data_IF_672124514683
#
_entry.id   IF_672124514683
#
_cell.length_a   1.000
_cell.length_b   1.000
_cell.length_c   1.000
_cell.angle_alpha   90.00
_cell.angle_beta   90.00
_cell.angle_gamma   90.00
#
_symmetry.space_group_name_H-M   'P 1'
#
loop_
_entity.id
_entity.type
_entity.pdbx_description
1 polymer ?
#
# COMPACT_ATOMS: atom_id res chain seq x y z
N UNK A 1 -29.23 13.35 -13.08
CA UNK A 1 -27.84 13.16 -12.88
C UNK A 1 -27.55 13.02 -11.32
N UNK A 2 -26.81 12.46 -10.97
CA UNK A 2 -26.64 12.25 -9.61
C UNK A 2 -25.41 12.87 -9.21
N UNK A 3 -24.93 14.18 -8.71
CA UNK A 3 -24.53 15.47 -8.13
C UNK A 3 -23.53 14.13 -7.12
N UNK A 4 -21.85 14.22 -7.40
CA UNK A 4 -21.09 13.58 -6.41
C UNK A 4 -20.87 14.87 -5.27
N UNK A 5 -21.57 14.34 -4.14
CA UNK A 5 -21.35 15.32 -2.85
C UNK A 5 -19.99 15.74 -2.86
N UNK A 6 -20.52 17.45 -2.79
CA UNK A 6 -18.96 18.10 -1.75
C UNK A 6 -18.85 17.82 -0.57
N UNK A 7 -17.38 17.84 -0.34
CA UNK A 7 -16.83 17.29 0.64
C UNK A 7 -17.48 18.30 1.85
N UNK A 8 -18.03 17.56 3.07
CA UNK A 8 -19.08 18.07 4.18
C UNK A 8 -20.30 17.85 3.66
N UNK A 9 -21.01 17.14 2.91
CA UNK A 9 -21.88 16.70 3.44
C UNK A 9 -22.20 15.48 4.04
N UNK A 10 -23.43 14.75 4.32
CA UNK A 10 -23.62 13.45 4.71
C UNK A 10 -22.57 12.48 4.77
N UNK A 11 -22.24 11.11 5.31
CA UNK A 11 -22.02 10.06 5.11
C UNK A 11 -22.46 9.38 3.90
N UNK A 12 -21.88 8.96 3.16
CA UNK A 12 -22.41 8.58 1.89
C UNK A 12 -23.30 7.14 2.24
N UNK A 13 -24.38 6.99 1.67
CA UNK A 13 -25.59 6.37 2.08
C UNK A 13 -24.84 4.83 1.24
N UNK A 14 -25.31 3.84 2.56
CA UNK A 14 -24.80 2.32 2.24
C UNK A 14 -25.03 1.50 0.91
N UNK A 15 -25.52 1.99 0.01
CA UNK A 15 -25.94 1.81 -1.88
C UNK A 15 -24.18 2.25 -2.14
N UNK A 16 -24.44 3.79 -2.20
CA UNK A 16 -23.17 4.56 -2.66
C UNK A 16 -21.95 3.90 -2.55
N UNK A 17 -21.93 3.79 -0.99
CA UNK A 17 -20.66 2.94 -0.38
C UNK A 17 -20.42 1.64 -0.98
N UNK A 18 -21.23 0.38 -1.62
CA UNK A 18 -21.24 -0.85 -2.32
C UNK A 18 -20.23 -0.25 -3.19
N UNK A 19 -21.22 1.04 -4.39
CA UNK A 19 -20.55 1.07 -5.27
C UNK A 19 -18.86 1.24 -5.42
N UNK A 20 -18.29 2.36 -4.41
CA UNK A 20 -17.44 2.68 -4.31
C UNK A 20 -16.39 1.65 -4.14
N UNK A 21 -16.42 0.94 -3.21
CA UNK A 21 -16.11 -0.56 -2.73
C UNK A 21 -15.62 -1.14 -3.76
N UNK A 22 -17.04 -1.52 -4.84
CA UNK A 22 -16.56 -2.44 -6.21
C UNK A 22 -15.75 -1.46 -7.14
N UNK A 23 -15.40 0.11 -7.51
CA UNK A 23 -14.85 0.21 -8.08
C UNK A 23 -13.25 0.42 -7.55
N UNK A 24 -12.96 0.57 -5.98
CA UNK A 24 -11.82 0.20 -5.45
C UNK A 24 -11.03 -0.91 -5.70
N UNK A 25 -11.83 -1.70 -5.53
CA UNK A 25 -11.29 -3.31 -5.77
C UNK A 25 -10.78 -3.14 -6.96
N UNK A 26 -12.13 -3.42 -8.13
CA UNK A 26 -11.39 -3.37 -9.43
C UNK A 26 -10.30 -2.54 -9.71
N UNK A 27 -10.36 -1.39 -9.14
CA UNK A 27 -8.50 -0.67 -9.48
C UNK A 27 -7.77 -1.05 -8.80
N UNK A 28 -7.78 -1.67 -7.51
CA UNK A 28 -6.81 -2.26 -6.88
C UNK A 28 -6.14 -3.50 -7.38
N UNK A 29 -7.06 -4.31 -7.65
CA UNK A 29 -6.96 -6.00 -8.78
C UNK A 29 -6.10 -5.48 -9.99
N UNK A 30 -6.14 -3.94 -10.62
CA UNK A 30 -5.67 -3.79 -12.31
C UNK A 30 -3.90 -3.31 -11.44
N UNK A 31 -4.02 -2.62 -10.12
CA UNK A 31 -2.42 -2.33 -9.97
C UNK A 31 -1.70 -3.54 -9.48
N UNK A 32 -2.75 -4.86 -8.50
CA UNK A 32 -1.86 -5.66 -8.07
C UNK A 32 -1.11 -6.65 -9.15
N UNK A 33 -1.68 -6.69 -10.43
CA UNK A 33 -1.69 -7.44 -11.99
C UNK A 33 -0.32 -6.58 -12.33
N UNK A 34 -0.10 -5.44 -12.52
CA UNK A 34 0.46 -4.82 -13.14
C UNK A 34 2.48 -4.00 -12.20
N UNK A 35 2.13 -4.66 -10.97
CA UNK A 35 2.83 -4.43 -9.82
C UNK A 35 2.91 -3.22 -9.73
N UNK A 36 1.81 -2.18 -9.69
CA UNK A 36 1.94 -1.11 -9.31
C UNK A 36 1.45 -0.75 -7.86
N UNK A 37 2.17 0.64 -6.90
CA UNK A 37 2.10 0.79 -5.83
C UNK A 37 0.34 2.36 -5.94
N UNK A 38 0.47 2.43 -6.65
CA UNK A 38 0.11 3.65 -7.00
C UNK A 38 0.10 4.39 -7.98
N UNK A 39 -1.01 5.04 -8.84
CA UNK A 39 -1.10 5.58 -10.59
C UNK A 39 -0.16 6.74 -10.39
N UNK A 40 1.03 6.34 -11.28
CA UNK A 40 2.06 7.62 -11.33
C UNK A 40 3.44 7.53 -10.53
N UNK A 41 3.31 6.40 -9.62
CA UNK A 41 4.43 6.03 -8.63
C UNK A 41 4.97 4.83 -8.91
N UNK A 42 6.02 4.68 -8.99
CA UNK A 42 6.68 3.58 -9.71
C UNK A 42 8.29 3.10 -8.92
N UNK A 43 7.80 3.02 -7.13
CA UNK A 43 8.65 1.84 -6.48
C UNK A 43 8.14 0.54 -7.11
N UNK A 44 9.38 0.00 -7.53
CA UNK A 44 8.78 -1.38 -7.78
C UNK A 44 9.38 -2.66 -6.86
N UNK A 45 10.47 -1.73 -6.16
CA UNK A 45 10.83 -2.40 -4.94
C UNK A 45 10.55 -2.06 -3.35
N UNK A 46 10.56 -3.13 -2.46
CA UNK A 46 10.00 -2.88 -1.01
C UNK A 46 10.96 -2.04 -0.25
N UNK A 47 12.54 -1.74 -0.49
CA UNK A 47 13.55 -0.56 -0.17
C UNK A 47 12.82 0.92 -0.83
N UNK A 48 12.43 0.70 -2.15
CA UNK A 48 12.09 1.83 -2.48
C UNK A 48 10.73 2.93 -1.94
N UNK A 49 9.90 1.94 -1.67
CA UNK A 49 8.52 2.34 -0.86
C UNK A 49 9.01 2.73 0.51
N UNK A 50 9.80 2.26 1.30
CA UNK A 50 10.12 2.78 2.82
C UNK A 50 11.14 3.65 2.53
N UNK A 51 11.68 4.15 1.18
CA UNK A 51 12.76 5.25 1.30
C UNK A 51 11.58 6.60 1.12
N UNK A 52 10.43 6.13 0.60
CA UNK A 52 9.73 7.30 0.17
C UNK A 52 9.14 7.92 0.92
N UNK A 53 9.54 9.42 1.36
CA UNK A 53 8.95 10.33 2.45
C UNK A 53 7.44 10.63 2.03
N UNK A 54 6.58 10.17 3.22
CA UNK A 54 4.73 10.54 2.72
C UNK A 54 4.07 12.03 2.70
N UNK A 55 5.27 12.97 3.17
CA UNK A 55 5.30 14.88 2.88
C UNK A 55 5.99 14.74 1.88
N UNK A 56 6.56 13.88 0.91
CA UNK A 56 6.66 14.18 -0.51
C UNK A 56 6.86 13.63 -1.71
N UNK A 57 5.60 12.48 -1.61
CA UNK A 57 4.91 11.79 -2.30
C UNK A 57 5.41 12.43 -4.48
N UNK A 58 7.11 12.01 -4.66
CA UNK A 58 6.95 12.34 -6.44
C UNK A 58 6.01 11.95 -7.11
N UNK A 59 4.59 11.94 -7.40
CA UNK A 59 4.01 11.11 -8.31
C UNK A 59 4.70 11.97 -9.71
N UNK A 60 4.67 11.24 -11.12
CA UNK A 60 4.60 11.80 -12.25
C UNK A 60 3.72 12.00 -12.47
N UNK A 61 3.23 13.06 -13.13
CA UNK A 61 1.99 13.25 -13.61
C UNK A 61 1.74 12.87 -14.89
N UNK A 62 0.50 12.82 -15.77
CA UNK A 62 0.43 11.91 -16.99
C UNK A 62 1.01 12.73 -18.55
N UNK A 63 0.79 13.89 -18.16
CA UNK A 63 1.56 14.86 -19.15
C UNK A 63 3.16 15.31 -18.48
N UNK A 64 4.04 14.66 -18.05
CA UNK A 64 5.19 14.55 -17.79
C UNK A 64 6.07 14.79 -18.97
N UNK A 65 6.92 15.89 -19.85
CA UNK A 65 7.12 15.44 -21.08
C UNK A 65 9.16 14.67 -21.13
N UNK A 66 8.96 14.46 -19.62
CA UNK A 66 10.07 13.70 -18.95
C UNK A 66 9.96 12.09 -19.35
N UNK A 67 8.95 11.76 -19.37
CA UNK A 67 8.54 10.45 -19.34
C UNK A 67 8.26 9.48 -21.29
N UNK A 68 9.43 8.69 -20.91
CA UNK A 68 9.54 7.57 -21.87
C UNK A 68 7.63 7.42 -22.31
N UNK A 69 7.75 6.75 -23.50
CA UNK A 69 6.29 6.00 -24.40
C UNK A 69 6.07 4.89 -23.17
N UNK A 70 7.03 4.01 -23.14
CA UNK A 70 6.89 2.52 -22.62
C UNK A 70 6.51 3.07 -21.00
N UNK A 71 7.26 3.89 -20.25
CA UNK A 71 7.09 3.71 -18.59
C UNK A 71 5.59 4.58 -18.57
N UNK A 72 4.96 5.53 -19.56
CA UNK A 72 4.02 6.71 -19.33
C UNK A 72 2.63 5.08 -19.68
N UNK A 73 2.94 4.02 -20.49
CA UNK A 73 2.03 2.92 -20.94
C UNK A 73 2.11 2.27 -19.49
N UNK A 74 2.94 1.89 -18.67
CA UNK A 74 3.07 0.97 -17.80
C UNK A 74 2.14 1.89 -16.10
N UNK A 75 2.92 3.15 -16.31
CA UNK A 75 2.79 3.73 -15.21
C UNK A 75 0.44 4.29 -15.16
N UNK A 76 0.39 4.24 -16.10
CA UNK A 76 -1.25 4.55 -16.38
C UNK A 76 -1.87 3.06 -16.83
N UNK A 77 -1.37 2.11 -17.09
CA UNK A 77 -2.50 1.40 -17.29
C UNK A 77 -3.71 0.92 -16.86
N UNK A 78 -3.49 1.22 -15.65
CA UNK A 78 -5.05 1.51 -14.83
C UNK A 78 -5.79 2.67 -14.79
N UNK A 79 -5.38 3.89 -15.97
CA UNK A 79 -5.99 5.18 -15.92
C UNK A 79 -7.48 4.60 -15.89
N UNK A 80 -8.37 4.33 -16.43
CA UNK A 80 -9.62 3.44 -16.84
C UNK A 80 -10.10 3.15 -15.27
N UNK A 81 -9.47 2.53 -14.69
CA UNK A 81 -10.17 2.21 -13.46
C UNK A 81 -9.91 3.10 -12.23
N UNK A 82 -8.70 3.72 -12.10
CA UNK A 82 -8.51 5.01 -11.48
C UNK A 82 -9.81 6.02 -11.56
N UNK A 83 -10.21 6.20 -13.12
CA UNK A 83 -11.02 7.35 -13.60
C UNK A 83 -12.37 6.85 -12.46
N UNK A 84 -12.88 5.44 -12.56
CA UNK A 84 -13.91 5.15 -12.17
C UNK A 84 -14.16 5.23 -10.91
N UNK A 85 -13.20 4.66 -10.03
CA UNK A 85 -12.47 4.89 -8.61
C UNK A 85 -12.95 6.07 -8.20
N UNK A 86 -12.44 7.40 -8.71
CA UNK A 86 -12.25 8.78 -8.78
C UNK A 86 -13.57 9.01 -8.70
N UNK A 87 -14.72 8.57 -9.67
CA UNK A 87 -16.28 9.19 -9.64
C UNK A 87 -16.58 8.51 -8.96
N UNK A 88 -16.84 7.55 -8.55
CA UNK A 88 -17.67 6.61 -7.86
C UNK A 88 -17.52 6.97 -6.09
N UNK A 89 -16.30 7.18 -6.09
CA UNK A 89 -15.83 7.12 -4.23
C UNK A 89 -15.86 8.53 -4.18
N UNK A 90 -15.91 8.96 -2.65
CA UNK A 90 -15.16 10.22 -2.55
C UNK A 90 -13.79 10.62 -2.74
N UNK A 91 -13.34 12.06 -3.00
CA UNK A 91 -12.23 12.48 -2.88
C UNK A 91 -11.27 12.15 -1.75
N UNK A 92 -12.09 12.34 -0.54
CA UNK A 92 -11.10 11.81 0.78
C UNK A 92 -11.34 10.53 0.97
N UNK A 93 -12.10 9.91 0.39
CA UNK A 93 -11.86 7.97 1.04
C UNK A 93 -10.74 7.48 -0.62
N UNK A 94 -11.25 8.10 -1.61
CA UNK A 94 -9.77 8.09 -2.59
C UNK A 94 -8.60 8.18 -1.98
N UNK A 95 -8.38 9.00 -1.47
CA UNK A 95 -6.85 9.85 -0.58
C UNK A 95 -6.40 8.98 0.58
N UNK A 96 -8.03 8.58 0.86
CA UNK A 96 -7.29 7.45 2.15
C UNK A 96 -6.92 6.24 2.27
N UNK A 97 -7.77 5.57 0.81
CA UNK A 97 -7.39 3.63 0.78
C UNK A 97 -5.83 4.03 0.02
N UNK A 98 -6.03 5.18 -0.66
CA UNK A 98 -4.65 5.08 -1.82
C UNK A 98 -3.27 5.51 -0.06
N UNK A 99 -3.35 5.97 0.65
CA UNK A 99 -2.90 6.37 1.86
C UNK A 99 -2.67 4.91 2.48
N UNK A 100 -3.53 4.27 2.97
CA UNK A 100 -3.76 3.03 3.61
C UNK A 100 -3.51 1.91 3.10
N UNK A 101 -3.37 1.69 1.81
CA UNK A 101 -2.81 0.80 0.87
C UNK A 101 -0.90 1.11 1.04
N UNK A 102 -0.69 2.10 0.80
CA UNK A 102 0.96 2.62 1.27
C UNK A 102 1.10 2.06 2.58
N UNK A 103 0.30 2.05 3.81
CA UNK A 103 1.13 2.19 5.39
C UNK A 103 1.15 0.83 5.08
N UNK A 104 0.20 -0.31 4.55
CA UNK A 104 0.02 -1.78 4.85
C UNK A 104 1.03 -2.21 4.08
N UNK A 105 1.25 -2.22 2.78
CA UNK A 105 2.73 -2.73 2.29
C UNK A 105 3.97 -2.44 3.58
N UNK A 106 4.04 -0.75 3.88
CA UNK A 106 4.96 -0.41 5.12
C UNK A 106 5.31 -1.74 5.93
N UNK A 107 4.14 -1.48 6.72
CA UNK A 107 3.78 -2.09 7.75
C UNK A 107 3.99 -3.66 7.55
N UNK A 108 3.33 -4.45 6.60
CA UNK A 108 3.74 -5.91 6.33
C UNK A 108 5.37 -6.07 6.10
N UNK A 109 5.87 -5.53 5.79
CA UNK A 109 7.24 -5.76 5.38
C UNK A 109 8.27 -5.45 6.77
N UNK A 110 7.76 -4.67 7.63
CA UNK A 110 8.05 -4.47 8.89
C UNK A 110 8.04 -5.37 10.00
N UNK A 111 6.67 -5.56 9.93
CA UNK A 111 6.43 -6.96 10.71
C UNK A 111 7.31 -8.26 10.06
N UNK A 112 7.00 -8.93 8.91
CA UNK A 112 7.83 -10.11 8.54
C UNK A 112 9.23 -9.76 8.88
N UNK A 113 10.07 -8.21 9.14
CA UNK A 113 11.04 -8.17 9.40
C UNK A 113 11.51 -8.53 10.97
N UNK A 114 10.44 -7.82 11.78
CA UNK A 114 10.66 -7.88 13.46
C UNK A 114 10.13 -9.40 13.44
N UNK A 115 9.01 -10.50 13.08
CA UNK A 115 9.05 -11.84 13.29
C UNK A 115 10.26 -12.86 12.66
N UNK A 116 10.71 -12.33 12.08
CA UNK A 116 12.33 -13.12 11.54
C UNK A 116 13.75 -12.65 12.35
N UNK A 117 13.31 -11.34 12.93
CA UNK A 117 14.47 -11.07 14.21
C UNK A 117 14.17 -11.46 15.57
N UNK A 118 12.50 -12.09 15.88
CA UNK A 118 12.00 -12.44 16.79
C UNK A 118 12.13 -13.87 16.82
N UNK A 119 12.19 -14.60 15.68
CA UNK A 119 12.53 -16.14 15.58
C UNK A 119 14.10 -16.02 16.12
N UNK A 120 14.67 -15.45 14.98
CA UNK A 120 15.74 -15.23 15.27
C UNK A 120 16.71 -15.43 16.79
N UNK A 121 15.84 -14.96 18.21
CA UNK A 121 16.29 -13.95 18.78
C UNK A 121 15.34 -14.96 19.90
N UNK A 122 14.78 -15.46 19.48
CA UNK A 122 13.89 -16.98 20.05
C UNK A 122 15.00 -18.42 20.38
N UNK A 123 15.32 -18.35 19.11
CA UNK A 123 16.32 -19.55 18.81
C UNK A 123 17.59 -19.23 19.81
N UNK A 124 18.14 -17.98 19.74
CA UNK A 124 19.49 -17.95 20.94
C UNK A 124 18.97 -17.52 22.44
N UNK A 125 17.90 -17.36 22.24
CA UNK A 125 17.17 -17.12 24.07
C UNK A 125 16.97 -18.84 24.52
N UNK A 126 17.00 -19.85 23.49
CA UNK A 126 15.87 -20.92 24.02
C UNK A 126 17.41 -21.72 24.10
N UNK A 127 18.32 -21.09 22.97
CA UNK A 127 20.08 -21.53 23.19
C UNK A 127 20.87 -21.15 25.06
N UNK A 128 20.22 -20.06 24.85
CA UNK A 128 20.98 -19.12 26.01
C UNK A 128 20.21 -20.03 27.32
N UNK A 129 19.05 -20.43 27.40
CA UNK A 129 18.05 -20.93 28.47
C UNK A 129 18.70 -22.45 28.63
N UNK A 130 18.72 -22.98 27.79
CA UNK A 130 18.72 -24.38 27.78
C UNK A 130 20.33 -24.97 28.36
N UNK A 131 22.00 -23.36 28.36
CA UNK A 131 22.71 -23.77 28.76
C UNK A 131 22.83 -23.42 30.36
N UNK A 132 22.16 -22.16 30.66
CA UNK A 132 21.92 -22.20 31.95
C UNK A 132 21.26 -22.63 32.81
N UNK A 133 20.35 -23.69 32.18
CA UNK A 133 19.65 -24.61 33.28
C UNK A 133 20.35 -25.73 33.07
N UNK A 134 21.47 -25.87 31.96
CA UNK A 134 22.23 -27.17 32.34
C UNK A 134 23.24 -27.45 33.56
N UNK A 135 22.47 -28.26 34.41
CA UNK A 135 23.09 -28.64 36.00
C UNK A 135 24.54 -28.93 35.61
N UNK A 136 25.43 -27.88 36.56
CA UNK A 136 27.11 -28.36 36.30
C UNK A 136 27.33 -29.58 37.27
N UNK A 137 28.03 -30.75 36.10
CA UNK A 137 28.12 -31.49 36.76
C UNK A 137 29.55 -31.74 37.25
N UNK A 138 29.30 -32.55 38.72
CA UNK A 138 30.24 -32.70 39.69
C UNK A 138 31.09 -31.46 39.93
N UNK A 139 31.79 -30.63 41.43
CA UNK A 139 32.35 -31.14 42.37
C UNK A 139 32.31 -31.90 43.64
#
# INVERSE_FOLDING_TARGET
MPEVPKLGSAPPDRSARAKCWAARDAYFACLDANGLYLQGLAPQTHEEIVAIDPQRLTVCAENDKNLTKDARRKLFACKRAKEGFDNECLASWVTHFSLLRVKDMQTAHLRKRREEEEARQATSNDDFWAKVTARPADK
#
